data_IF_518175937641
#
_entry.id   IF_518175937641
#
_cell.length_a   1.000
_cell.length_b   1.000
_cell.length_c   1.000
_cell.angle_alpha   90.00
_cell.angle_beta   90.00
_cell.angle_gamma   90.00
#
_symmetry.space_group_name_H-M   'P 1'
#
loop_
_entity.id
_entity.type
_entity.pdbx_description
1 polymer ?
#
# COMPACT_ATOMS: atom_id res chain seq x y z
N UNK A 1 11.89 12.60 -11.42
CA UNK A 1 10.45 12.04 -12.23
C UNK A 1 9.24 13.09 -11.75
N UNK A 2 8.93 12.76 -10.17
CA UNK A 2 7.41 13.65 -9.26
C UNK A 2 7.82 14.74 -9.81
N UNK A 3 9.09 15.71 -9.54
CA UNK A 3 9.04 17.14 -9.78
C UNK A 3 8.91 17.41 -11.19
N UNK A 4 8.88 17.25 -12.04
CA UNK A 4 8.58 17.56 -13.95
C UNK A 4 6.97 17.42 -14.08
N UNK A 5 6.14 16.59 -13.13
CA UNK A 5 4.72 16.70 -12.97
C UNK A 5 4.43 17.57 -12.13
N UNK A 6 5.26 17.96 -10.96
CA UNK A 6 4.40 18.88 -9.64
C UNK A 6 5.79 19.62 -9.33
N UNK A 7 6.09 20.48 -10.13
CA UNK A 7 7.62 21.07 -9.58
C UNK A 7 7.35 21.46 -8.16
N UNK A 8 6.11 21.91 -7.38
CA UNK A 8 6.04 22.32 -5.97
C UNK A 8 5.95 21.26 -5.04
N UNK A 9 6.14 20.44 -5.46
CA UNK A 9 6.08 18.85 -4.58
C UNK A 9 7.16 19.12 -3.23
N UNK A 10 6.34 18.53 -1.76
CA UNK A 10 7.93 19.02 -0.83
C UNK A 10 7.56 17.58 -0.54
N UNK A 11 9.21 17.00 -0.69
CA UNK A 11 9.77 15.67 0.35
C UNK A 11 9.47 15.57 1.88
N UNK A 12 8.85 14.71 1.95
CA UNK A 12 9.11 14.50 3.95
C UNK A 12 9.98 13.78 3.91
N UNK A 13 10.99 13.27 4.36
CA UNK A 13 11.90 12.19 4.51
C UNK A 13 12.55 11.87 6.50
N UNK A 14 12.80 10.71 6.65
CA UNK A 14 13.28 11.08 8.25
C UNK A 14 12.50 10.93 9.25
N UNK A 15 10.93 10.70 8.64
CA UNK A 15 10.09 10.15 9.97
C UNK A 15 9.54 8.77 9.84
N UNK A 16 10.00 7.98 11.09
CA UNK A 16 9.40 6.65 11.72
C UNK A 16 8.44 6.38 11.31
N UNK A 17 7.48 5.84 10.58
CA UNK A 17 6.20 5.40 11.25
C UNK A 17 5.39 6.01 9.88
N UNK A 18 4.43 5.20 9.20
CA UNK A 18 3.32 5.55 7.94
C UNK A 18 2.74 6.54 8.19
N UNK A 19 1.95 6.22 9.36
CA UNK A 19 1.12 7.16 9.68
C UNK A 19 1.93 8.87 9.92
N UNK A 20 2.77 8.63 11.04
CA UNK A 20 3.91 10.09 11.30
C UNK A 20 4.19 10.58 10.27
N UNK A 21 5.06 9.92 9.12
CA UNK A 21 4.98 10.50 7.38
C UNK A 21 3.96 11.46 6.91
N UNK A 22 2.93 10.76 7.14
CA UNK A 22 1.45 11.24 6.50
C UNK A 22 1.29 12.50 7.35
N UNK A 23 1.04 12.59 8.32
CA UNK A 23 0.59 13.77 9.24
C UNK A 23 2.23 14.60 8.87
N UNK A 24 3.36 14.58 8.92
CA UNK A 24 4.47 15.19 8.44
C UNK A 24 4.51 15.97 7.10
N UNK A 25 3.52 15.55 6.14
CA UNK A 25 3.36 15.53 4.40
C UNK A 25 2.10 16.55 4.77
N UNK A 26 1.08 16.28 5.67
CA UNK A 26 -0.16 17.17 5.95
C UNK A 26 0.43 18.74 6.92
N UNK A 27 1.14 18.85 7.73
CA UNK A 27 1.45 19.92 8.24
C UNK A 27 2.46 20.80 7.17
N UNK A 28 2.97 19.77 6.51
CA UNK A 28 3.44 21.00 4.66
C UNK A 28 2.96 21.37 3.77
N UNK A 29 1.54 21.07 3.96
CA UNK A 29 0.34 21.46 2.99
C UNK A 29 -0.03 22.80 2.96
N UNK A 30 -0.25 23.39 2.20
CA UNK A 30 -0.58 24.76 2.10
C UNK A 30 -2.06 25.14 1.87
N UNK A 31 -2.83 23.74 1.24
CA UNK A 31 -4.24 23.25 1.08
C UNK A 31 -4.88 22.30 2.16
N UNK A 32 -5.80 22.92 2.00
CA UNK A 32 -6.54 21.60 2.84
C UNK A 32 -7.01 19.86 2.16
N UNK A 33 -7.21 20.29 1.02
CA UNK A 33 -6.81 19.11 -0.28
C UNK A 33 -5.24 18.85 -0.62
N UNK A 34 -4.68 18.19 -0.51
CA UNK A 34 -2.97 17.59 -0.77
C UNK A 34 -2.99 16.14 -1.56
N UNK A 35 -2.35 16.25 -2.30
CA UNK A 35 -1.85 15.03 -2.97
C UNK A 35 -0.56 14.29 -2.23
N UNK A 36 -0.84 12.85 -2.05
CA UNK A 36 0.32 12.52 -1.34
C UNK A 36 0.77 11.36 -2.13
N UNK A 37 2.14 11.55 -2.41
CA UNK A 37 2.66 10.49 -3.47
C UNK A 37 3.53 9.77 -2.75
N UNK A 38 3.86 8.32 -2.67
CA UNK A 38 4.53 7.22 -1.81
C UNK A 38 5.95 7.22 -2.87
N UNK A 39 6.67 7.32 -2.03
CA UNK A 39 8.34 7.35 -2.76
C UNK A 39 8.91 6.00 -3.69
N UNK A 40 8.20 5.38 -3.60
CA UNK A 40 7.80 3.68 -4.53
C UNK A 40 7.07 4.54 -5.89
N UNK A 41 6.26 5.28 -5.87
CA UNK A 41 4.81 5.67 -6.94
C UNK A 41 5.62 6.19 -8.17
N UNK A 42 6.02 5.34 -9.32
CA UNK A 42 6.72 6.07 -10.77
C UNK A 42 5.41 6.58 -11.46
N UNK A 43 4.94 7.65 -11.36
CA UNK A 43 4.16 8.38 -11.98
C UNK A 43 4.02 8.55 -13.77
N UNK A 44 3.02 7.84 -14.32
CA UNK A 44 2.84 7.85 -15.46
C UNK A 44 2.46 9.01 -16.05
N UNK A 45 2.82 9.32 -17.06
CA UNK A 45 3.01 10.91 -18.02
C UNK A 45 1.69 10.91 -18.33
N UNK A 46 0.74 10.07 -18.65
CA UNK A 46 -0.60 10.48 -18.99
C UNK A 46 -1.73 11.19 -17.14
N UNK A 47 -1.05 10.65 -16.57
CA UNK A 47 -1.73 11.36 -14.57
C UNK A 47 -1.25 12.76 -15.15
N UNK A 48 -2.53 13.57 -14.63
CA UNK A 48 -2.36 14.95 -14.25
C UNK A 48 -2.80 15.22 -12.66
N UNK A 49 -2.48 15.60 -11.76
CA UNK A 49 -3.01 16.36 -10.42
C UNK A 49 -4.12 17.07 -10.55
N UNK A 50 -4.84 17.34 -11.44
CA UNK A 50 -6.01 18.39 -11.27
C UNK A 50 -7.28 18.20 -10.52
N UNK A 51 -7.52 16.90 -10.44
CA UNK A 51 -8.62 16.66 -9.64
C UNK A 51 -8.95 17.30 -8.22
N UNK A 52 -9.95 18.23 -8.24
CA UNK A 52 -10.44 18.34 -7.20
C UNK A 52 -12.10 18.46 -6.70
N UNK A 53 -11.86 17.59 -5.33
CA UNK A 53 -13.26 17.31 -5.17
C UNK A 53 -14.22 18.06 -4.78
N UNK A 54 -15.53 18.60 -5.43
CA UNK A 54 -16.73 19.39 -5.17
C UNK A 54 -16.90 18.97 -3.97
N UNK A 55 -17.17 20.35 -2.51
CA UNK A 55 -17.87 19.89 -1.44
C UNK A 55 -19.03 19.56 -1.35
N UNK A 56 -19.79 19.79 -2.33
CA UNK A 56 -21.04 19.26 -2.56
C UNK A 56 -21.45 17.90 -2.92
N UNK A 57 -20.33 17.41 -3.35
CA UNK A 57 -20.31 16.14 -4.54
C UNK A 57 -20.72 15.12 -3.39
N UNK A 58 -22.11 14.00 -3.67
CA UNK A 58 -22.18 13.21 -3.02
C UNK A 58 -21.30 11.40 -3.72
N UNK A 59 -20.51 11.05 -2.98
CA UNK A 59 -20.10 10.00 -3.23
C UNK A 59 -21.36 8.76 -3.63
N UNK A 60 -21.21 7.67 -4.49
CA UNK A 60 -22.49 6.95 -4.55
C UNK A 60 -23.39 7.49 -4.01
N UNK A 61 -23.52 8.99 -4.09
CA UNK A 61 -25.33 9.31 -3.51
C UNK A 61 -25.52 9.29 -2.15
N UNK A 62 -24.32 9.37 -1.46
CA UNK A 62 -24.50 9.26 0.18
C UNK A 62 -23.48 9.74 1.01
N UNK A 63 -22.24 9.51 0.32
CA UNK A 63 -21.30 10.12 1.26
C UNK A 63 -20.62 11.28 0.77
N UNK A 64 -20.62 12.39 1.39
CA UNK A 64 -20.00 13.73 0.91
C UNK A 64 -18.81 13.44 1.13
N UNK A 65 -18.18 14.46 -0.34
CA UNK A 65 -16.88 13.91 -0.77
C UNK A 65 -15.19 14.51 0.27
N UNK A 66 -16.15 15.38 1.41
CA UNK A 66 -15.08 15.79 2.17
C UNK A 66 -14.67 15.06 3.18
N UNK A 67 -15.69 13.95 3.14
CA UNK A 67 -15.30 12.59 4.15
C UNK A 67 -14.46 11.17 3.64
N UNK A 68 -14.35 11.99 2.69
CA UNK A 68 -13.18 10.77 1.12
C UNK A 68 -12.06 11.18 1.07
N UNK A 69 -11.15 10.25 0.79
CA UNK A 69 -9.84 9.68 0.27
C UNK A 69 -9.97 9.20 -1.27
N UNK A 70 -9.52 10.17 -1.91
CA UNK A 70 -9.40 9.31 -3.43
C UNK A 70 -7.82 9.00 -3.58
N UNK A 71 -8.19 7.69 -4.23
CA UNK A 71 -6.93 6.62 -4.42
C UNK A 71 -7.22 6.57 -5.91
N UNK A 72 -5.89 6.22 -6.85
CA UNK A 72 -5.67 6.29 -8.28
C UNK A 72 -5.30 4.91 -8.42
N UNK A 73 -6.02 4.31 -9.30
CA UNK A 73 -5.13 2.61 -9.64
C UNK A 73 -3.64 3.02 -9.95
N UNK A 74 -2.78 1.98 -9.26
CA UNK A 74 -1.65 1.72 -10.36
C UNK A 74 -1.36 0.69 -10.15
N UNK A 75 -0.42 0.11 -11.25
CA UNK A 75 0.16 -0.91 -11.44
C UNK A 75 0.81 -1.58 -10.58
N UNK A 76 0.97 -3.06 -10.39
CA UNK A 76 1.97 -4.23 -10.10
C UNK A 76 3.01 -4.57 -11.16
N UNK A 77 4.09 -4.23 -10.82
CA UNK A 77 4.86 -4.45 -12.06
C UNK A 77 5.48 -5.83 -12.00
N UNK A 78 4.65 -6.90 -10.45
CA UNK A 78 4.87 -8.28 -10.84
C UNK A 78 3.92 -9.29 -11.20
N UNK A 79 2.77 -8.82 -11.24
CA UNK A 79 1.69 -9.35 -11.76
C UNK A 79 0.73 -9.08 -12.47
N UNK A 80 0.86 -7.87 -13.03
CA UNK A 80 0.08 -6.70 -13.81
C UNK A 80 -1.18 -6.25 -13.13
N UNK A 81 -1.69 -6.52 -11.87
CA UNK A 81 -2.21 -5.91 -11.47
C UNK A 81 -2.74 -4.51 -11.01
N UNK A 82 -4.17 -4.15 -11.57
CA UNK A 82 -4.12 -2.61 -11.70
C UNK A 82 -5.55 -2.78 -10.91
N UNK A 83 -5.20 -1.82 -9.35
CA UNK A 83 -6.24 -1.12 -8.31
C UNK A 83 -5.63 -0.60 -7.76
N UNK A 84 -6.37 -0.01 -6.20
CA UNK A 84 -5.86 1.56 -5.66
C UNK A 84 -4.79 0.97 -4.60
N UNK A 85 -3.44 0.27 -5.04
CA UNK A 85 -2.36 0.23 -3.86
C UNK A 85 -1.92 1.41 -3.45
N UNK A 86 -2.36 2.81 -3.39
CA UNK A 86 -2.63 4.11 -2.52
C UNK A 86 -1.13 4.62 -3.06
N UNK A 87 -0.35 4.31 -4.11
CA UNK A 87 0.77 5.25 -4.22
C UNK A 87 0.73 7.01 -4.67
N UNK A 88 -0.95 7.18 -5.29
CA UNK A 88 -1.20 8.53 -5.33
C UNK A 88 -2.43 8.79 -4.80
N UNK A 89 -2.55 9.24 -3.56
CA UNK A 89 -3.80 9.57 -2.79
C UNK A 89 -3.98 11.44 -3.06
N UNK A 90 -5.74 11.69 -2.92
CA UNK A 90 -5.70 12.69 -2.45
C UNK A 90 -6.29 13.05 -0.99
N UNK A 91 -5.98 13.37 0.17
CA UNK A 91 -6.56 13.74 1.56
C UNK A 91 -6.84 15.05 1.66
N UNK A 92 -7.00 14.97 2.59
CA UNK A 92 -8.01 16.04 3.41
C UNK A 92 -6.80 16.10 4.30
N UNK A 93 -6.46 17.45 4.77
CA UNK A 93 -5.34 18.02 5.72
C UNK A 93 -6.15 17.36 7.56
N UNK A 94 -7.34 18.44 7.61
CA UNK A 94 -7.88 18.04 8.92
C UNK A 94 -8.00 16.24 8.97
N UNK A 95 -8.75 15.71 8.28
CA UNK A 95 -9.19 14.36 8.70
C UNK A 95 -7.87 13.41 8.71
N UNK A 96 -6.80 13.45 8.21
CA UNK A 96 -5.44 12.78 8.58
C UNK A 96 -4.91 13.31 9.52
N UNK A 97 -4.77 14.64 10.20
CA UNK A 97 -4.68 14.87 11.54
C UNK A 97 -5.22 14.61 12.85
N UNK A 98 -6.41 14.23 12.41
CA UNK A 98 -7.44 13.96 13.35
C UNK A 98 -6.95 12.50 14.17
N UNK A 99 -6.38 11.17 13.33
CA UNK A 99 -6.02 9.92 13.58
C UNK A 99 -5.24 10.03 14.61
N UNK A 100 -6.40 9.87 15.77
CA UNK A 100 -5.26 9.85 17.56
C UNK A 100 -4.61 8.06 17.76
N UNK A 101 -5.46 7.09 16.86
CA UNK A 101 -5.09 5.55 16.99
C UNK A 101 -4.66 5.33 15.68
N UNK A 102 -3.31 4.19 15.65
CA UNK A 102 -3.25 3.82 15.11
C UNK A 102 -3.70 2.14 14.46
N UNK A 103 -4.31 1.65 13.91
CA UNK A 103 -4.60 0.22 14.02
C UNK A 103 -3.68 -0.64 12.51
N UNK A 104 -4.15 -1.13 11.72
CA UNK A 104 -2.95 -1.86 10.64
C UNK A 104 -2.69 -0.84 9.78
N UNK A 105 -3.37 -0.10 9.05
CA UNK A 105 -3.12 0.88 7.98
C UNK A 105 -4.38 2.24 8.01
N UNK A 106 -3.68 3.08 6.92
CA UNK A 106 -4.28 4.20 7.42
C UNK A 106 -5.48 3.97 6.98
N UNK A 107 -6.36 3.62 6.29
CA UNK A 107 -7.65 3.41 5.69
C UNK A 107 -8.45 2.39 7.07
N UNK A 108 -8.01 1.47 7.69
CA UNK A 108 -8.73 1.28 8.77
C UNK A 108 -8.49 1.98 10.15
N UNK A 109 -7.43 3.11 9.90
CA UNK A 109 -7.45 4.10 11.07
C UNK A 109 -8.00 5.25 11.07
N UNK A 110 -8.25 5.79 9.48
CA UNK A 110 -8.73 6.96 9.09
C UNK A 110 -10.71 7.24 9.35
N UNK A 111 -11.07 6.54 9.27
CA UNK A 111 -12.54 5.96 9.96
C UNK A 111 -13.18 6.79 8.39
N UNK A 112 -12.47 7.33 7.63
CA UNK A 112 -13.14 7.66 6.02
C UNK A 112 -13.00 6.86 4.67
N UNK A 113 -14.04 7.26 4.03
CA UNK A 113 -14.30 6.63 2.65
C UNK A 113 -13.10 6.86 1.71
N UNK A 114 -12.32 5.38 1.66
CA UNK A 114 -11.80 5.02 0.67
C UNK A 114 -12.21 5.46 -0.90
N UNK A 115 -12.36 5.98 -1.70
CA UNK A 115 -12.50 5.88 -3.35
C UNK A 115 -11.65 6.04 -3.98
N UNK A 116 -11.77 4.67 -4.85
CA UNK A 116 -10.49 4.17 -5.86
C UNK A 116 -11.41 5.27 -7.21
N UNK A 117 -10.34 5.95 -8.05
CA UNK A 117 -10.30 6.12 -9.60
C UNK A 117 -10.02 5.32 -10.35
N UNK A 118 -10.67 5.03 -11.05
CA UNK A 118 -9.98 3.86 -12.19
C UNK A 118 -8.80 4.49 -13.09
N UNK A 119 -8.71 5.75 -13.17
CA UNK A 119 -7.29 6.18 -14.00
C UNK A 119 -6.42 5.74 -13.05
N UNK A 120 -4.98 5.34 -14.17
CA UNK A 120 -3.55 4.68 -13.32
C UNK A 120 -2.80 5.99 -13.13
N UNK A 121 -2.39 6.34 -12.32
CA UNK A 121 -1.47 7.26 -11.62
C UNK A 121 -0.29 6.89 -11.91
N UNK A 122 0.25 5.27 -11.63
CA UNK A 122 1.67 5.21 -11.38
C UNK A 122 1.56 3.78 -11.80
N UNK A 123 2.93 3.21 -11.79
CA UNK A 123 3.43 2.33 -11.74
C UNK A 123 3.89 1.78 -10.39
N UNK A 124 3.85 0.62 -9.24
CA UNK A 124 4.96 0.86 -7.76
C UNK A 124 5.66 0.28 -7.88
N UNK A 125 6.64 1.17 -7.89
CA UNK A 125 8.18 0.08 -8.27
C UNK A 125 8.56 0.10 -7.04
N UNK A 126 7.64 -1.37 -5.82
CA UNK A 126 8.63 -2.08 -4.97
C UNK A 126 9.65 -3.02 -5.09
N UNK A 127 9.60 -3.74 -6.09
CA UNK A 127 10.92 -4.39 -6.86
C UNK A 127 12.26 -4.56 -7.13
N UNK A 128 12.34 -3.68 -6.47
CA UNK A 128 14.08 -3.25 -6.56
C UNK A 128 15.24 -4.17 -5.89
N UNK A 129 14.83 -4.64 -4.60
CA UNK A 129 15.92 -5.80 -3.86
C UNK A 129 15.12 -6.79 -3.82
N UNK A 130 15.46 -8.28 -3.03
CA UNK A 130 14.66 -8.93 -2.37
C UNK A 130 13.95 -8.72 -1.40
N UNK A 131 14.50 -7.95 -0.22
CA UNK A 131 13.79 -7.54 0.50
C UNK A 131 12.46 -7.12 0.13
N UNK A 132 12.59 -5.80 -0.69
CA UNK A 132 11.97 -4.69 -0.40
C UNK A 132 10.71 -5.68 -1.25
N UNK A 133 10.97 -6.48 -2.38
CA UNK A 133 10.26 -7.34 -3.23
C UNK A 133 8.68 -8.34 -2.31
N UNK A 134 9.75 -9.53 -1.66
CA UNK A 134 9.36 -10.03 -0.60
C UNK A 134 8.48 -9.63 0.23
N UNK A 135 8.36 -8.31 1.06
CA UNK A 135 8.19 -7.59 2.20
C UNK A 135 6.86 -7.07 1.59
N UNK A 136 6.55 -6.44 0.63
CA UNK A 136 5.45 -5.79 -0.10
C UNK A 136 4.33 -6.77 -0.36
N UNK A 137 5.05 -7.85 -1.31
CA UNK A 137 4.13 -9.44 -1.24
C UNK A 137 3.53 -9.75 0.20
N UNK A 138 4.60 -9.88 1.12
CA UNK A 138 4.30 -10.21 2.73
C UNK A 138 3.07 -9.84 3.22
N UNK A 139 3.24 -8.14 3.22
CA UNK A 139 2.35 -7.49 3.84
C UNK A 139 0.92 -7.07 2.73
N UNK A 140 1.06 -7.34 1.68
CA UNK A 140 -0.46 -7.36 0.77
C UNK A 140 -1.34 -8.79 1.17
N UNK A 141 -0.56 -9.95 0.86
CA UNK A 141 -1.04 -11.18 0.96
C UNK A 141 -1.48 -11.43 2.48
N UNK A 142 -0.79 -10.78 3.88
CA UNK A 142 -1.58 -10.71 5.25
C UNK A 142 -2.52 -10.31 5.21
N UNK A 143 -2.54 -8.61 4.99
CA UNK A 143 -3.74 -8.07 4.95
C UNK A 143 -5.16 -9.11 4.24
N UNK A 144 -5.07 -9.00 2.60
CA UNK A 144 -5.95 -9.80 2.12
C UNK A 144 -6.36 -11.50 2.86
N UNK A 145 -5.50 -12.41 3.12
CA UNK A 145 -6.02 -13.65 3.92
C UNK A 145 -6.05 -13.10 4.97
N UNK A 146 -5.96 -12.58 5.84
CA UNK A 146 -6.64 -11.70 7.46
C UNK A 146 -8.23 -11.63 7.08
N UNK A 147 -8.63 -11.15 6.09
CA UNK A 147 -9.88 -10.42 5.83
C UNK A 147 -10.31 -9.23 6.54
N UNK A 148 -9.16 -8.58 6.69
CA UNK A 148 -9.02 -6.67 7.36
C UNK A 148 -9.50 -5.83 6.17
N UNK A 149 -9.12 -5.92 5.46
CA UNK A 149 -9.51 -5.47 4.03
C UNK A 149 -11.39 -5.61 3.63
N UNK A 150 -10.82 -7.05 2.90
CA UNK A 150 -12.59 -7.69 2.66
C UNK A 150 -12.27 -9.21 2.45
N UNK A 151 -13.98 -9.66 2.60
CA UNK A 151 -13.11 -11.07 2.63
C UNK A 151 -14.49 -11.46 1.03
N UNK A 152 -14.59 -10.36 0.24
CA UNK A 152 -15.36 -10.81 -1.26
C UNK A 152 -14.31 -11.62 -2.14
N UNK A 153 -14.86 -11.56 -3.19
CA UNK A 153 -14.45 -12.69 -4.35
C UNK A 153 -13.42 -12.09 -4.71
N UNK A 154 -13.60 -10.71 -5.23
CA UNK A 154 -12.22 -9.61 -5.40
C UNK A 154 -10.88 -9.46 -4.71
N UNK A 155 -11.12 -9.86 -3.73
CA UNK A 155 -10.15 -10.00 -2.99
C UNK A 155 -9.21 -11.39 -2.66
N UNK A 156 -9.78 -12.28 -2.93
CA UNK A 156 -9.53 -13.99 -3.43
C UNK A 156 -8.78 -14.00 -4.44
N UNK A 157 -9.46 -13.40 -6.15
CA UNK A 157 -8.62 -13.40 -7.11
C UNK A 157 -7.38 -12.25 -7.22
N UNK A 158 -7.16 -11.42 -6.21
CA UNK A 158 -5.77 -10.68 -6.03
C UNK A 158 -4.90 -11.00 -5.27
N UNK A 159 -5.59 -12.17 -3.92
CA UNK A 159 -4.52 -12.63 -3.07
C UNK A 159 -3.92 -14.00 -4.18
N UNK A 160 -4.75 -14.57 -4.87
CA UNK A 160 -4.38 -16.22 -6.02
C UNK A 160 -3.45 -15.26 -6.81
N UNK A 161 -3.55 -13.65 -7.61
CA UNK A 161 -2.88 -13.62 -8.80
C UNK A 161 -1.18 -13.09 -8.15
N UNK A 162 -1.28 -12.71 -6.48
CA UNK A 162 0.09 -12.67 -6.04
C UNK A 162 0.77 -13.78 -5.79
N UNK A 163 -0.02 -15.07 -5.53
CA UNK A 163 0.63 -15.95 -5.60
C UNK A 163 1.20 -17.46 -6.45
N UNK A 164 0.95 -16.78 -7.76
CA UNK A 164 1.61 -16.67 -8.94
C UNK A 164 2.96 -16.29 -9.17
N UNK A 165 3.91 -17.71 -9.56
CA UNK A 165 5.17 -17.61 -9.62
C UNK A 165 5.34 -16.92 -10.49
N UNK A 166 5.70 -15.48 -11.28
CA UNK A 166 6.32 -15.10 -12.27
C UNK A 166 8.52 -14.72 -12.31
N UNK A 167 8.53 -16.11 -13.10
CA UNK A 167 10.10 -15.50 -13.13
C UNK A 167 10.66 -14.47 -14.00
N UNK A 168 9.89 -13.97 -14.78
CA UNK A 168 10.22 -13.09 -15.65
C UNK A 168 10.33 -11.76 -15.69
N UNK A 169 10.20 -11.31 -13.98
CA UNK A 169 10.31 -9.85 -13.44
C UNK A 169 11.31 -10.11 -12.75
N UNK A 170 12.14 -8.97 -12.35
CA UNK A 170 13.16 -8.53 -11.30
C UNK A 170 12.78 -9.50 -10.09
N UNK A 171 13.35 -10.32 -9.29
CA UNK A 171 12.99 -10.69 -8.04
C UNK A 171 11.81 -11.25 -7.65
N UNK A 172 10.96 -11.61 -8.68
CA UNK A 172 9.43 -12.12 -9.10
C UNK A 172 9.94 -13.58 -8.04
N UNK A 173 10.12 -14.49 -7.76
CA UNK A 173 10.58 -15.90 -6.57
C UNK A 173 10.28 -14.59 -4.99
N UNK A 174 11.53 -13.93 -5.32
CA UNK A 174 10.74 -12.85 -3.76
C UNK A 174 9.83 -12.95 -3.38
N UNK A 175 9.19 -12.27 -4.81
CA UNK A 175 7.34 -12.15 -4.66
C UNK A 175 6.62 -12.96 -4.00
N UNK A 176 7.26 -14.28 -5.13
CA UNK A 176 5.81 -15.38 -5.18
C UNK A 176 6.29 -16.05 -3.13
N UNK A 177 7.32 -15.86 -2.71
CA UNK A 177 8.01 -16.50 -1.19
C UNK A 177 7.00 -15.43 -0.29
N UNK A 178 7.17 -14.27 -0.44
CA UNK A 178 6.61 -13.39 0.63
C UNK A 178 5.20 -13.52 0.54
N UNK A 179 4.53 -13.70 -1.10
CA UNK A 179 2.84 -13.89 -1.19
C UNK A 179 2.20 -14.71 -0.19
N UNK A 180 3.33 -16.29 -0.48
CA UNK A 180 2.94 -17.77 0.89
C UNK A 180 2.93 -17.55 1.98
N UNK A 181 4.01 -16.72 2.43
CA UNK A 181 4.20 -16.57 3.54
C UNK A 181 3.62 -15.92 4.19
N UNK A 182 3.16 -14.50 3.57
CA UNK A 182 1.82 -13.74 3.72
C UNK A 182 0.84 -14.22 4.03
N UNK A 183 0.13 -14.94 2.81
CA UNK A 183 -1.05 -15.66 3.65
C UNK A 183 -1.52 -16.62 4.15
N UNK A 184 -0.32 -17.57 4.59
CA UNK A 184 0.07 -18.11 5.62
C UNK A 184 -0.17 -17.72 7.20
N UNK A 185 0.89 -16.45 6.82
CA UNK A 185 0.39 -15.37 8.05
C UNK A 185 -0.54 -14.56 8.42
N UNK A 186 -1.41 -14.05 7.18
CA UNK A 186 -3.27 -13.64 7.92
C UNK A 186 -3.73 -14.74 8.17
N UNK A 187 -4.03 -16.01 7.78
CA UNK A 187 -4.51 -16.92 8.07
C UNK A 187 -4.56 -17.19 9.38
N UNK A 188 -3.68 -17.44 9.63
CA UNK A 188 -3.64 -17.96 11.46
C UNK A 188 -3.22 -16.98 12.07
N UNK A 189 -3.04 -15.23 11.46
CA UNK A 189 -3.68 -14.55 12.69
C UNK A 189 -4.84 -13.80 12.19
N UNK A 190 -5.83 -14.20 11.69
CA UNK A 190 -6.91 -13.39 11.32
C UNK A 190 -7.53 -12.62 12.40
N UNK A 191 -7.69 -13.07 13.14
CA UNK A 191 -8.66 -12.26 14.52
C UNK A 191 -7.27 -11.79 15.66
N UNK A 192 -6.31 -11.89 15.00
CA UNK A 192 -5.00 -11.04 16.32
C UNK A 192 -4.78 -9.63 15.97
N UNK A 193 -5.49 -8.57 16.10
CA UNK A 193 -4.75 -7.76 15.81
C UNK A 193 -3.58 -7.20 16.19
N UNK A 194 -2.97 -7.38 17.31
CA UNK A 194 -1.81 -7.25 17.92
C UNK A 194 -0.50 -7.98 16.73
N UNK A 195 -1.08 -9.12 16.44
CA UNK A 195 0.10 -9.77 15.19
C UNK A 195 -0.01 -9.37 14.03
N UNK A 196 -1.43 -8.94 13.76
CA UNK A 196 -1.32 -8.37 12.43
C UNK A 196 -0.96 -7.05 12.19
N UNK A 197 -0.60 -6.51 13.12
CA UNK A 197 0.09 -4.47 13.17
C UNK A 197 2.16 -5.20 13.13
N UNK A 198 2.32 -6.39 13.10
CA UNK A 198 3.81 -6.71 13.11
C UNK A 198 4.27 -6.78 11.36
N UNK A 199 3.52 -6.28 10.83
CA UNK A 199 3.43 -6.45 9.60
C UNK A 199 4.30 -5.13 9.16
N UNK A 200 3.85 -4.13 9.93
CA UNK A 200 4.33 -2.82 9.52
C UNK A 200 5.88 -2.21 10.50
N UNK A 201 5.97 -3.39 11.64
CA UNK A 201 7.32 -2.84 12.26
C UNK A 201 8.18 -3.50 11.18
N UNK A 202 9.28 -2.44 10.65
CA UNK A 202 10.44 -2.54 10.07
C UNK A 202 11.67 -3.81 10.69
N UNK A 203 11.95 -3.77 11.66
CA UNK A 203 12.62 -4.67 12.32
C UNK A 203 12.11 -6.27 12.20
N UNK A 204 11.15 -6.51 12.88
CA UNK A 204 10.53 -7.30 13.07
C UNK A 204 10.29 -8.20 11.40
N UNK A 205 9.76 -7.33 10.35
CA UNK A 205 9.07 -8.44 9.25
C UNK A 205 10.67 -8.30 8.33
N UNK A 206 11.85 -7.64 9.18
CA UNK A 206 13.31 -8.29 8.24
C UNK A 206 13.64 -9.35 8.76
N UNK A 207 13.26 -9.83 10.28
CA UNK A 207 14.11 -10.86 10.47
C UNK A 207 12.92 -12.17 10.40
N UNK A 208 12.00 -11.65 10.02
CA UNK A 208 10.67 -12.64 9.30
C UNK A 208 11.68 -13.32 7.91
N UNK A 209 11.49 -12.17 7.25
CA UNK A 209 12.68 -12.33 6.15
C UNK A 209 13.74 -13.21 5.89
N UNK A 210 15.08 -12.96 7.15
CA UNK A 210 15.91 -13.43 6.77
C UNK A 210 15.48 -15.07 7.47
N UNK A 211 14.56 -15.23 8.38
CA UNK A 211 14.36 -16.31 8.81
C UNK A 211 13.72 -17.21 7.67
N UNK A 212 13.46 -17.46 6.94
CA UNK A 212 12.25 -17.94 5.86
C UNK A 212 13.41 -17.82 4.78
N UNK A 213 14.07 -17.05 4.32
CA UNK A 213 15.09 -17.37 3.31
C UNK A 213 16.59 -18.19 3.96
N UNK A 214 16.37 -18.16 5.12
CA UNK A 214 17.92 -19.48 5.37
C UNK A 214 17.08 -20.77 5.83
N UNK A 215 15.96 -20.77 6.02
CA UNK A 215 15.13 -22.32 5.96
C UNK A 215 15.23 -22.93 4.68
N UNK A 216 14.70 -21.82 3.33
CA UNK A 216 14.90 -22.73 1.83
C UNK A 216 16.24 -22.61 1.81
N UNK A 217 17.42 -21.88 1.84
CA UNK A 217 18.88 -22.19 1.37
C UNK A 217 19.35 -23.50 2.00
N UNK A 218 18.81 -24.06 3.59
CA UNK A 218 18.96 -25.05 4.02
C UNK A 218 18.04 -26.35 3.04
N UNK A 219 17.30 -26.02 3.27
CA UNK A 219 16.56 -27.20 2.23
C UNK A 219 16.43 -27.28 1.06
N UNK A 220 17.26 -26.44 -0.16
CA UNK A 220 17.60 -26.28 -0.87
C UNK A 220 19.54 -27.35 -1.21
N UNK A 221 20.00 -27.29 0.27
CA UNK A 221 21.19 -28.00 0.13
C UNK A 221 20.90 -29.69 0.18
N UNK A 222 19.97 -30.18 1.23
CA UNK A 222 19.52 -31.22 1.36
C UNK A 222 19.18 -32.00 -0.20
N UNK A 223 18.93 -31.45 -1.00
CA UNK A 223 18.25 -32.07 -2.48
C UNK A 223 19.60 -32.48 -3.19
#
# INVERSE_FOLDING_TARGET
LLLTYAPHAKRVSGVKGLLLAHQAAARKSMTNNFYIVDADAQIVETFNFDYTPTPTELIYGRIPSNECVFCWNSINPINNLIYGYGGVKLYRKDLLLSISEWKVDLATSMGAEFVSKNEISNVTAFNTDPFSTWRSAFRECTKLASGIISDDSITLERLDAWCQLNNNVPYGFYSYGGALAGKEYGLKNKNNLPALKLINDFDWINNEFNRITTEYNVSSNIS
#
